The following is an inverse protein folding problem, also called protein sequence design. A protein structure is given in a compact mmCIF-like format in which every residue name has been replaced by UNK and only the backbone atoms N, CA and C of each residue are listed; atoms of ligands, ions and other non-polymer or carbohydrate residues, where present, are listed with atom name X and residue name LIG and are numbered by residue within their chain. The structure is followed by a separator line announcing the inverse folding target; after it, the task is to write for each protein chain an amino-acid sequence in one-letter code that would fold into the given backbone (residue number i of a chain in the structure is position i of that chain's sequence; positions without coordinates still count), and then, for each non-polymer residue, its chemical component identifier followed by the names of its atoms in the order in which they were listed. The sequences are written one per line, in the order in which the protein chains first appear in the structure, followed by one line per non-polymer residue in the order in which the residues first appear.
data_IF_002618638212
#
_entry.id   IF_002618638212
#
_cell.length_a   1.000
_cell.length_b   1.000
_cell.length_c   1.000
_cell.angle_alpha   90.00
_cell.angle_beta   90.00
_cell.angle_gamma   90.00
#
_symmetry.space_group_name_H-M   'P 1'
#
loop_
_entity.id
_entity.type
_entity.pdbx_description
1 polymer ?
#
# COMPACT_ATOMS: atom_id res chain seq x y z
N UNK A 1 -2.13 -18.99 -52.44
CA UNK A 1 -1.17 -18.77 -51.56
C UNK A 1 -1.38 -17.08 -50.84
N UNK A 2 -1.96 -17.48 -49.94
CA UNK A 2 -2.56 -15.85 -49.29
C UNK A 2 -2.76 -16.45 -47.80
N UNK A 3 -1.65 -16.04 -46.97
CA UNK A 3 -1.08 -16.41 -45.72
C UNK A 3 -2.15 -15.70 -45.20
N UNK A 4 -2.32 -16.38 -43.54
CA UNK A 4 -3.48 -15.90 -42.34
C UNK A 4 -2.63 -15.84 -41.37
N UNK A 5 -2.35 -14.00 -41.35
CA UNK A 5 -1.63 -13.63 -40.31
C UNK A 5 -2.71 -13.70 -39.09
N UNK A 6 -2.63 -14.62 -38.34
CA UNK A 6 -3.61 -14.40 -36.88
C UNK A 6 -2.82 -13.97 -35.99
N UNK A 7 -3.15 -12.18 -35.99
CA UNK A 7 -2.33 -11.26 -34.80
C UNK A 7 -3.04 -11.96 -33.48
N UNK A 8 -1.67 -11.87 -32.86
CA UNK A 8 -1.36 -12.42 -31.30
C UNK A 8 -1.66 -11.20 -30.20
N UNK A 9 -3.33 -11.01 -30.44
CA UNK A 9 -3.03 -9.89 -28.83
C UNK A 9 -2.85 -10.52 -27.71
N UNK A 10 -1.50 -9.79 -27.84
CA UNK A 10 -1.13 -9.93 -26.09
C UNK A 10 -1.93 -8.76 -25.42
N UNK A 11 -2.72 -9.82 -24.36
CA UNK A 11 -3.67 -9.00 -23.42
C UNK A 11 -2.79 -8.54 -22.08
N UNK A 12 -2.70 -6.83 -21.85
CA UNK A 12 -1.80 -6.73 -21.03
C UNK A 12 -2.65 -6.59 -19.81
N UNK A 13 -2.06 -7.55 -19.31
CA UNK A 13 -2.64 -7.73 -17.77
C UNK A 13 -2.08 -6.69 -16.93
N UNK A 14 -3.26 -6.11 -16.22
CA UNK A 14 -2.00 -4.89 -15.17
C UNK A 14 -2.36 -5.71 -14.34
N UNK A 15 -1.16 -5.52 -13.34
CA UNK A 15 -0.82 -6.33 -11.91
C UNK A 15 -2.05 -5.56 -10.95
N UNK A 16 -2.99 -6.58 -11.16
CA UNK A 16 -4.11 -6.44 -9.52
C UNK A 16 -3.20 -5.94 -8.19
N UNK A 17 -3.84 -4.47 -8.08
CA UNK A 17 -3.04 -3.82 -6.66
C UNK A 17 -3.67 -4.73 -5.28
N UNK A 18 -4.79 -5.50 -5.36
CA UNK A 18 -5.74 -5.92 -4.29
C UNK A 18 -4.90 -7.37 -3.75
N UNK A 19 -4.83 -7.35 -2.56
CA UNK A 19 -4.20 -8.88 -2.22
C UNK A 19 -3.28 -7.98 -0.65
N UNK A 20 -2.47 -9.25 -0.17
CA UNK A 20 -2.13 -9.33 0.86
C UNK A 20 -0.34 -9.06 0.41
N UNK A 21 0.08 -7.56 1.06
CA UNK A 21 1.24 -6.65 0.96
C UNK A 21 2.30 -6.45 2.22
N UNK A 22 3.73 -7.61 2.36
CA UNK A 22 4.50 -7.17 3.78
C UNK A 22 5.35 -6.04 3.34
N UNK A 23 5.30 -5.00 4.02
CA UNK A 23 6.16 -4.36 4.09
C UNK A 23 7.80 -4.64 5.18
N UNK A 24 8.45 -4.28 4.26
CA UNK A 24 10.07 -4.22 4.77
C UNK A 24 10.79 -3.44 5.03
N UNK A 25 11.06 -3.11 5.29
CA UNK A 25 11.88 -2.43 6.58
C UNK A 25 13.77 -2.16 5.47
N UNK A 26 13.52 -0.87 4.79
CA UNK A 26 14.69 -0.81 3.80
C UNK A 26 16.00 -0.87 4.40
N UNK A 27 16.37 -0.64 5.61
CA UNK A 27 17.92 -0.15 6.37
C UNK A 27 18.13 -1.31 7.04
N UNK A 28 16.93 -2.85 7.63
CA UNK A 28 17.06 -3.82 8.45
C UNK A 28 16.91 -4.94 7.65
N UNK A 29 15.70 -4.58 6.14
CA UNK A 29 15.30 -6.22 5.62
C UNK A 29 14.45 -6.84 5.96
N UNK A 30 13.91 -6.69 8.03
CA UNK A 30 12.74 -6.98 8.17
C UNK A 30 11.37 -6.49 8.16
N UNK A 31 10.80 -7.82 7.95
CA UNK A 31 9.25 -7.68 7.51
C UNK A 31 8.16 -7.43 9.01
N UNK A 32 7.75 -6.40 8.52
CA UNK A 32 7.02 -5.93 9.76
C UNK A 32 5.83 -6.17 10.27
N UNK A 33 4.88 -5.82 8.58
CA UNK A 33 3.50 -6.19 9.14
C UNK A 33 2.67 -6.39 7.37
N UNK A 34 2.12 -7.14 7.69
CA UNK A 34 1.11 -7.77 6.76
C UNK A 34 0.08 -6.60 6.24
N UNK A 35 -0.24 -6.15 5.24
CA UNK A 35 -1.08 -5.22 4.83
C UNK A 35 -2.08 -5.69 3.76
N UNK A 36 -3.42 -5.69 3.98
CA UNK A 36 -4.49 -6.29 2.90
C UNK A 36 -5.01 -4.77 2.10
N UNK A 37 -4.87 -4.88 1.07
CA UNK A 37 -5.34 -3.95 -0.19
C UNK A 37 -6.39 -4.29 -0.71
N UNK A 38 -7.76 -3.58 -0.78
CA UNK A 38 -9.15 -3.95 -1.41
C UNK A 38 -9.41 -2.24 -2.05
N UNK A 39 -10.09 -2.57 -3.14
CA UNK A 39 -10.61 -1.79 -3.55
C UNK A 39 -12.13 -1.69 -3.04
N UNK A 40 -12.95 -0.38 -3.01
CA UNK A 40 -14.15 -0.09 -2.21
C UNK A 40 -14.19 1.23 -2.84
N UNK A 41 -15.61 1.38 -3.55
CA UNK A 41 -16.40 1.87 -3.99
C UNK A 41 -15.48 3.12 -5.30
N UNK A 42 -14.81 1.95 -5.96
CA UNK A 42 -13.60 2.71 -6.99
C UNK A 42 -12.74 3.55 -5.94
N UNK A 43 -12.14 3.16 -4.91
CA UNK A 43 -10.95 3.86 -4.11
C UNK A 43 -10.15 2.24 -3.73
N UNK A 44 -8.79 2.72 -3.53
CA UNK A 44 -8.18 1.91 -2.78
C UNK A 44 -7.77 2.22 -1.29
N UNK A 45 -7.98 0.96 -0.78
CA UNK A 45 -7.71 1.30 0.55
C UNK A 45 -6.93 0.25 1.19
N UNK A 46 -6.41 -0.13 2.40
CA UNK A 46 -5.36 -0.79 2.77
C UNK A 46 -5.50 -0.85 4.23
N UNK A 47 -5.37 -1.88 4.66
CA UNK A 47 -6.03 -2.32 6.42
C UNK A 47 -4.54 -3.12 6.76
N UNK A 48 -3.98 -2.78 7.86
CA UNK A 48 -2.98 -3.35 8.54
C UNK A 48 -3.39 -4.82 9.54
N UNK A 49 -3.30 -6.34 8.32
CA UNK A 49 -3.70 -7.55 9.10
C UNK A 49 -3.53 -7.78 9.70
N UNK A 50 -2.09 -8.15 10.07
CA UNK A 50 -1.42 -8.59 11.08
C UNK A 50 0.31 -7.69 11.14
N UNK A 51 0.58 -7.40 12.64
CA UNK A 51 2.06 -7.00 12.79
C UNK A 51 2.80 -8.10 13.33
N UNK A 52 4.23 -8.54 12.13
CA UNK A 52 5.09 -9.89 12.07
C UNK A 52 5.99 -9.93 13.42
N UNK A 53 6.26 -8.56 13.63
CA UNK A 53 7.30 -8.53 15.21
C UNK A 53 6.50 -8.94 16.03
N UNK A 54 6.74 -9.82 17.45
CA UNK A 54 6.23 -10.30 18.55
C UNK A 54 6.41 -9.32 19.80
N UNK A 55 7.23 -8.83 19.42
CA UNK A 55 7.24 -7.10 20.28
C UNK A 55 5.80 -6.02 19.62
N UNK A 56 5.60 -6.13 18.71
CA UNK A 56 4.81 -5.05 17.95
C UNK A 56 2.99 -5.41 18.48
N UNK A 57 2.98 -7.49 18.35
CA UNK A 57 1.38 -7.28 18.48
C UNK A 57 1.10 -7.38 19.63
N UNK A 58 -0.16 -6.73 19.45
CA UNK A 58 -1.83 -6.22 20.43
C UNK A 58 -0.92 -4.73 20.23
N UNK A 59 0.07 -3.51 20.07
CA UNK A 59 0.22 -2.26 19.86
C UNK A 59 -1.13 -1.54 19.68
N UNK A 60 -1.08 -0.42 20.57
CA UNK A 60 -2.42 0.87 20.10
C UNK A 60 -1.78 1.55 19.31
N UNK A 61 -2.61 2.11 18.62
CA UNK A 61 -2.12 3.68 18.58
C UNK A 61 -2.12 4.61 19.10
N UNK A 62 -1.52 5.25 20.17
CA UNK A 62 -1.01 5.94 20.96
C UNK A 62 -1.40 7.09 20.26
N UNK A 63 -0.39 7.51 19.28
CA UNK A 63 -0.17 8.21 18.62
C UNK A 63 -1.22 9.06 17.69
N UNK A 64 -1.97 8.34 17.62
CA UNK A 64 -3.32 8.59 16.59
C UNK A 64 -4.11 9.10 16.78
N UNK A 65 -5.00 10.20 16.33
CA UNK A 65 -6.03 10.96 16.86
C UNK A 65 -7.18 10.16 16.00
N UNK A 66 -8.69 10.94 16.69
CA UNK A 66 -10.11 10.74 15.94
C UNK A 66 -10.01 8.95 16.79
N UNK A 67 -11.04 8.78 15.80
CA UNK A 67 -11.50 7.54 15.85
C UNK A 67 -10.23 6.16 15.91
N UNK A 68 -9.22 6.86 15.43
CA UNK A 68 -8.26 5.62 15.31
C UNK A 68 -7.24 5.66 16.87
N UNK A 69 -7.29 6.19 17.65
CA UNK A 69 -6.73 6.66 19.03
C UNK A 69 -7.29 5.55 20.00
N UNK A 70 -5.57 4.93 20.39
CA UNK A 70 -5.77 3.99 21.30
C UNK A 70 -6.52 2.65 20.32
N UNK A 71 -7.14 2.54 19.82
CA UNK A 71 -7.01 1.21 18.72
C UNK A 71 -5.92 0.31 18.50
N UNK A 72 -6.23 -1.19 18.55
CA UNK A 72 -5.20 -1.79 17.84
C UNK A 72 -4.95 -1.31 16.54
N UNK A 73 -3.34 -1.37 16.76
CA UNK A 73 -2.60 -1.07 14.98
C UNK A 73 -3.33 -1.94 13.96
N UNK A 74 -3.63 -3.17 14.49
CA UNK A 74 -3.94 -4.35 13.55
C UNK A 74 -5.83 -4.13 13.37
N UNK A 75 -5.95 -4.35 12.27
CA UNK A 75 -7.20 -4.00 12.05
C UNK A 75 -7.69 -2.11 11.39
N UNK A 76 -6.88 -1.55 11.82
CA UNK A 76 -6.66 -0.27 11.40
C UNK A 76 -6.10 0.08 9.63
N UNK A 77 -7.22 0.67 9.14
CA UNK A 77 -7.30 1.08 7.83
C UNK A 77 -5.88 2.40 7.88
N UNK A 78 -4.92 2.11 7.09
CA UNK A 78 -3.63 3.18 7.13
C UNK A 78 -3.80 3.95 5.50
N UNK A 79 -4.24 3.10 4.85
CA UNK A 79 -4.45 3.70 3.42
C UNK A 79 -5.48 3.55 2.89
N UNK A 80 -5.96 5.14 2.45
CA UNK A 80 -7.41 5.75 2.63
C UNK A 80 -7.71 6.87 1.29
N UNK A 81 -8.34 5.69 0.18
CA UNK A 81 -8.67 6.75 -0.59
C UNK A 81 -8.05 7.12 -1.89
N UNK A 82 -7.00 6.38 -1.86
CA UNK A 82 -6.23 6.29 -3.19
C UNK A 82 -7.35 5.96 -4.69
N UNK A 83 -7.36 7.15 -5.59
CA UNK A 83 -7.61 6.57 -6.68
C UNK A 83 -6.81 6.16 -8.07
N UNK A 84 -7.18 5.31 -9.01
CA UNK A 84 -6.30 4.80 -9.59
C UNK A 84 -6.21 6.05 -10.81
N UNK A 85 -5.19 6.45 -10.99
CA UNK A 85 -4.41 7.55 -11.68
C UNK A 85 -3.13 6.69 -13.00
N UNK A 86 -3.91 6.07 -14.54
CA UNK A 86 -2.82 5.58 -15.29
C UNK A 86 -2.55 4.06 -14.48
N UNK A 87 -1.15 4.05 -14.38
CA UNK A 87 0.18 3.37 -13.68
C UNK A 87 -0.09 2.94 -12.41
N UNK A 88 -0.55 3.79 -11.92
CA UNK A 88 -0.48 4.23 -10.13
C UNK A 88 -2.17 4.42 -9.19
N UNK A 89 -1.85 3.84 -8.05
CA UNK A 89 -2.61 4.63 -7.24
C UNK A 89 -2.51 5.75 -6.55
N UNK A 90 -3.06 7.39 -6.52
CA UNK A 90 -2.75 8.13 -6.05
C UNK A 90 -3.63 9.15 -5.45
N UNK A 91 -3.79 10.31 -4.55
CA UNK A 91 -4.82 11.54 -4.29
C UNK A 91 -5.25 11.20 -3.20
N UNK A 92 -4.92 10.08 -2.55
CA UNK A 92 -5.59 9.30 -1.58
C UNK A 92 -4.12 9.76 0.27
N UNK A 93 -4.53 8.84 1.20
CA UNK A 93 -3.25 9.19 1.87
C UNK A 93 -2.95 7.98 2.94
N UNK A 94 -1.67 7.98 3.27
CA UNK A 94 -1.50 6.97 4.15
C UNK A 94 -1.36 7.01 5.61
N UNK A 95 -1.58 6.92 6.76
CA UNK A 95 -1.13 7.10 7.97
C UNK A 95 -0.53 6.00 8.75
N UNK A 96 0.80 6.77 9.50
CA UNK A 96 1.91 5.98 9.77
C UNK A 96 1.42 5.72 11.21
N UNK A 97 0.87 4.69 12.23
CA UNK A 97 0.40 4.38 13.46
C UNK A 97 1.71 4.44 14.00
N UNK A 98 2.83 4.50 14.11
CA UNK A 98 3.88 4.92 14.76
C UNK A 98 3.80 6.45 15.64
N UNK A 99 3.54 7.56 14.50
CA UNK A 99 3.96 8.94 14.67
C UNK A 99 2.18 9.29 14.42
N UNK A 100 1.54 8.78 14.51
CA UNK A 100 -0.36 9.08 14.10
C UNK A 100 -0.50 10.17 12.88
N UNK A 101 0.48 10.46 12.05
CA UNK A 101 0.20 11.47 11.16
C UNK A 101 -0.06 10.73 9.82
N UNK A 102 -0.22 11.63 8.89
CA UNK A 102 -0.83 11.38 7.76
C UNK A 102 -0.30 12.07 6.58
N UNK A 103 0.17 11.30 5.46
CA UNK A 103 1.29 11.86 4.54
C UNK A 103 0.07 11.97 2.56
N UNK A 104 0.05 12.29 2.19
CA UNK A 104 -0.52 12.21 0.71
C UNK A 104 0.40 10.93 0.15
N UNK A 105 -0.57 9.68 -1.03
CA UNK A 105 -0.05 9.08 -0.53
C UNK A 105 -0.09 8.23 -2.47
N UNK A 106 0.87 7.78 -2.58
CA UNK A 106 1.60 7.28 -4.31
C UNK A 106 1.72 5.78 -3.83
N UNK A 107 0.98 5.00 -4.61
CA UNK A 107 1.26 3.88 -5.04
C UNK A 107 1.23 3.12 -6.20
N UNK A 108 2.75 2.65 -6.73
CA UNK A 108 2.86 2.35 -7.95
C UNK A 108 3.60 0.87 -8.32
N UNK A 109 3.58 -0.03 -9.04
CA UNK A 109 4.15 -1.08 -9.48
C UNK A 109 5.39 -1.20 -9.49
N UNK A 110 6.63 -1.46 -8.89
CA UNK A 110 7.92 -2.16 -9.66
C UNK A 110 8.02 -2.83 -10.98
N UNK A 111 7.30 -4.28 -9.80
CA UNK A 111 6.79 -5.33 -10.76
C UNK A 111 5.77 -5.89 -10.49
N UNK A 112 5.15 -7.33 -10.64
CA UNK A 112 3.64 -7.70 -10.85
C UNK A 112 3.58 -8.17 -9.13
N UNK A 113 4.74 -8.41 -8.13
CA UNK A 113 4.94 -8.42 -6.90
C UNK A 113 5.39 -7.86 -5.66
N UNK A 114 6.16 -6.51 -6.26
CA UNK A 114 6.56 -5.76 -5.50
C UNK A 114 5.62 -3.98 -5.83
N UNK A 115 5.74 -3.35 -4.73
CA UNK A 115 5.11 -2.04 -4.78
C UNK A 115 6.16 -1.27 -4.66
N UNK A 116 6.47 0.48 -5.03
CA UNK A 116 6.55 1.52 -4.40
C UNK A 116 5.13 1.94 -3.86
N UNK A 117 5.38 2.41 -2.38
CA UNK A 117 4.57 3.08 -1.55
C UNK A 117 4.93 4.25 -1.33
N UNK A 118 4.71 5.59 -1.64
CA UNK A 118 5.42 6.80 -1.26
C UNK A 118 4.33 7.69 -0.65
N UNK A 119 4.91 7.87 0.99
CA UNK A 119 4.45 8.65 1.97
C UNK A 119 4.51 10.30 1.68
N UNK A 120 4.46 11.88 1.34
CA UNK A 120 5.19 12.48 1.34
C UNK A 120 3.89 13.62 1.81
N UNK A 121 4.69 14.83 2.15
CA UNK A 121 3.76 15.92 2.97
C UNK A 121 3.71 17.22 1.75
N UNK A 122 3.01 17.24 1.08
CA UNK A 122 2.51 18.23 -0.04
C UNK A 122 3.24 18.31 -1.53
N UNK A 123 4.32 18.53 -1.26
CA UNK A 123 5.36 17.93 -2.37
C UNK A 123 5.82 16.68 -2.63
N UNK A 124 5.70 15.99 -3.54
CA UNK A 124 6.15 15.16 -3.50
C UNK A 124 7.52 14.61 -3.73
N UNK A 125 8.28 15.48 -3.50
CA UNK A 125 10.17 15.51 -3.15
C UNK A 125 10.52 15.03 -1.82
N UNK A 126 9.56 15.81 -1.09
CA UNK A 126 9.48 15.64 0.89
C UNK A 126 8.81 14.71 0.95
N UNK A 127 9.42 13.24 1.03
CA UNK A 127 8.57 12.35 1.40
C UNK A 127 10.18 10.88 1.06
N UNK A 128 8.99 9.92 2.09
CA UNK A 128 9.95 8.32 1.80
C UNK A 128 9.01 7.30 0.82
N UNK A 129 9.64 6.67 0.37
CA UNK A 129 9.58 5.33 -0.66
C UNK A 129 9.82 4.23 0.49
N UNK A 130 8.87 3.46 0.78
CA UNK A 130 8.67 1.84 1.20
C UNK A 130 8.19 0.96 -0.24
N UNK A 131 9.59 -0.23 -0.09
CA UNK A 131 8.79 -1.32 -0.78
C UNK A 131 7.91 -2.49 0.17
N UNK A 132 7.13 -2.83 -1.04
CA UNK A 132 6.39 -3.52 -0.12
C UNK A 132 6.30 -4.96 -1.41
N UNK A 133 6.25 -6.20 -0.66
CA UNK A 133 6.04 -7.59 -1.64
C UNK A 133 5.11 -8.18 -1.22
N UNK A 134 4.63 -8.91 -2.27
CA UNK A 134 3.09 -9.53 -2.50
C UNK A 134 3.63 -11.11 -1.45
N UNK A 135 2.65 -11.26 -1.31
CA UNK A 135 2.58 -12.60 0.16
C UNK A 135 2.02 -13.59 -0.46
#
# INVERSE_FOLDING_TARGET
MYSLLLSLFLLLQTPNVEGIWVNIDDATGVAKSEIELYVAQGKLYGRVSKLLLPEDQGKKCVNCKGSEKDKPIEGLIIVRGLSRDDAAWSGGKIMDPANGKSYDCTISFENPNTLNVRGFLGFSFLGRTQVWQRK
#
